data_IF_654281607833
#
_entry.id   IF_654281607833
#
_cell.length_a   1.000
_cell.length_b   1.000
_cell.length_c   1.000
_cell.angle_alpha   90.00
_cell.angle_beta   90.00
_cell.angle_gamma   90.00
#
_symmetry.space_group_name_H-M   'P 1'
#
loop_
_entity.id
_entity.type
_entity.pdbx_description
1 polymer ?
#
# COMPACT_ATOMS: atom_id res chain seq x y z
N UNK A 1 -28.29 9.53 10.40
CA UNK A 1 -26.44 9.68 9.88
C UNK A 1 -25.89 10.64 9.14
N UNK A 2 -24.40 10.86 9.89
CA UNK A 2 -24.39 12.46 9.24
C UNK A 2 -23.59 11.78 7.43
N UNK A 3 -23.60 12.91 7.11
CA UNK A 3 -23.22 12.28 5.69
C UNK A 3 -22.07 13.67 4.77
N UNK A 4 -21.32 13.71 4.40
CA UNK A 4 -20.54 14.62 4.08
C UNK A 4 -19.89 14.17 2.35
N UNK A 5 -19.62 15.42 1.57
CA UNK A 5 -19.55 14.91 0.63
C UNK A 5 -17.84 15.36 0.14
N UNK A 6 -17.31 14.61 0.16
CA UNK A 6 -15.78 14.61 -0.16
C UNK A 6 -15.26 15.50 -1.46
N UNK A 7 -14.31 17.11 -1.91
CA UNK A 7 -14.13 16.90 -2.73
C UNK A 7 -12.72 15.64 -2.92
N UNK A 8 -12.89 15.44 -4.68
CA UNK A 8 -11.84 14.71 -5.58
C UNK A 8 -10.97 14.73 -5.03
N UNK A 9 -9.64 15.53 -4.74
CA UNK A 9 -8.54 15.67 -4.56
C UNK A 9 -8.17 15.31 -2.46
N UNK A 10 -9.12 14.67 -2.17
CA UNK A 10 -9.06 14.36 -0.88
C UNK A 10 -9.45 12.73 -0.57
N UNK A 11 -9.74 12.62 -1.80
CA UNK A 11 -9.36 10.97 -1.73
C UNK A 11 -9.42 10.23 -3.06
N UNK A 12 -8.09 9.14 -2.56
CA UNK A 12 -7.76 8.44 -3.46
C UNK A 12 -8.27 6.87 -3.67
N UNK A 13 -8.36 6.51 -4.88
CA UNK A 13 -8.40 5.06 -5.32
C UNK A 13 -7.05 4.52 -5.62
N UNK A 14 -6.19 3.70 -4.40
CA UNK A 14 -4.87 2.96 -4.69
C UNK A 14 -5.22 1.96 -5.04
N UNK A 15 -4.60 0.80 -5.83
CA UNK A 15 -5.05 -0.09 -6.27
C UNK A 15 -3.66 -1.17 -5.78
N UNK A 16 -2.74 -0.61 -5.08
CA UNK A 16 -0.89 -0.68 -4.47
C UNK A 16 -1.54 -0.74 -3.19
N UNK A 17 -2.59 -0.26 -2.59
CA UNK A 17 -2.99 -0.23 -1.08
C UNK A 17 -3.81 -1.79 -0.59
N UNK A 18 -3.04 -2.73 -0.01
CA UNK A 18 -4.22 -3.78 0.47
C UNK A 18 -5.70 -3.07 1.18
N UNK A 19 -5.19 -2.64 2.18
CA UNK A 19 -6.10 -1.63 2.90
C UNK A 19 -6.64 -0.30 2.89
N UNK A 20 -8.07 0.34 3.30
CA UNK A 20 -8.69 1.31 3.12
C UNK A 20 -8.22 2.47 4.43
N UNK A 21 -8.22 3.27 4.06
CA UNK A 21 -7.40 4.59 5.36
C UNK A 21 -8.20 5.46 5.46
N UNK A 22 -8.48 5.90 6.58
CA UNK A 22 -9.42 7.00 6.90
C UNK A 22 -8.85 8.28 7.72
N UNK A 23 -8.54 9.16 7.37
CA UNK A 23 -8.12 10.31 8.10
C UNK A 23 -8.87 10.51 9.44
N UNK A 24 -8.63 11.14 10.86
CA UNK A 24 -9.47 11.60 11.58
C UNK A 24 -10.25 12.51 11.33
N UNK A 25 -9.85 13.67 11.12
CA UNK A 25 -10.71 14.64 10.44
C UNK A 25 -11.68 14.11 9.82
N UNK A 26 -11.89 13.80 8.98
CA UNK A 26 -13.16 12.89 8.16
C UNK A 26 -14.26 12.15 9.23
N UNK A 27 -13.42 10.99 10.23
CA UNK A 27 -14.25 10.31 10.98
C UNK A 27 -14.88 11.34 11.92
N UNK A 28 -14.27 12.28 12.33
CA UNK A 28 -15.07 13.25 13.56
C UNK A 28 -16.15 13.91 12.75
N UNK A 29 -15.76 14.82 11.45
CA UNK A 29 -16.51 14.82 10.48
C UNK A 29 -18.05 14.12 10.43
N UNK A 30 -17.83 13.08 10.38
CA UNK A 30 -18.95 11.81 9.92
C UNK A 30 -19.47 11.44 11.43
N UNK A 31 -18.85 11.56 12.32
CA UNK A 31 -19.38 11.10 14.07
C UNK A 31 -18.56 9.87 13.46
N UNK A 32 -18.07 9.23 13.04
CA UNK A 32 -18.23 7.42 13.31
C UNK A 32 -17.08 7.24 14.63
N UNK A 33 -18.02 5.88 15.04
CA UNK A 33 -17.85 5.53 16.51
C UNK A 33 -15.90 4.22 15.69
N UNK A 34 -15.37 4.62 16.27
CA UNK A 34 -14.12 3.62 15.67
C UNK A 34 -14.32 2.20 16.67
N UNK A 35 -13.81 0.99 16.55
CA UNK A 35 -13.67 -0.50 16.94
C UNK A 35 -12.32 -0.78 16.91
N UNK A 36 -11.82 -1.09 18.01
CA UNK A 36 -10.50 -1.61 18.21
C UNK A 36 -10.24 -2.96 17.26
N UNK A 37 -9.53 -2.76 16.39
CA UNK A 37 -8.94 -3.53 15.27
C UNK A 37 -8.13 -5.17 15.99
N UNK A 38 -7.75 -4.89 17.09
CA UNK A 38 -6.93 -6.30 17.71
C UNK A 38 -7.93 -7.55 17.58
N UNK A 39 -9.23 -6.99 17.93
CA UNK A 39 -10.19 -8.54 17.73
C UNK A 39 -10.55 -8.72 16.59
N UNK A 40 -10.36 -8.32 15.23
CA UNK A 40 -10.77 -8.53 14.51
C UNK A 40 -9.47 -8.25 12.77
N UNK A 41 -8.41 -7.98 13.40
CA UNK A 41 -7.47 -8.37 12.51
C UNK A 41 -6.30 -8.65 13.10
N UNK A 42 -5.32 -9.06 12.05
CA UNK A 42 -3.76 -9.31 13.13
C UNK A 42 -3.30 -7.79 12.93
N UNK A 43 -2.26 -7.74 13.98
CA UNK A 43 -1.53 -6.43 14.33
C UNK A 43 -0.61 -5.51 13.18
N UNK A 44 -0.97 -4.88 12.48
CA UNK A 44 -0.88 -4.05 11.03
C UNK A 44 -0.49 -2.76 11.58
N UNK A 45 0.55 -2.25 10.47
CA UNK A 45 1.19 -1.00 10.88
C UNK A 45 1.34 -0.23 9.47
N UNK A 46 1.24 0.78 9.67
CA UNK A 46 1.63 1.64 8.36
C UNK A 46 3.46 2.64 8.34
N UNK A 47 3.82 2.39 7.56
CA UNK A 47 4.90 3.02 7.21
C UNK A 47 5.02 4.70 6.95
N UNK A 48 4.81 5.65 7.61
CA UNK A 48 5.05 6.98 7.57
C UNK A 48 5.75 6.98 5.87
N UNK A 49 6.03 8.64 5.56
CA UNK A 49 6.64 9.17 4.62
C UNK A 49 8.19 8.68 5.05
N UNK A 50 8.06 9.75 6.42
CA UNK A 50 9.44 9.50 7.27
C UNK A 50 9.84 8.09 7.52
N UNK A 51 9.33 6.95 6.99
CA UNK A 51 9.89 5.57 7.72
C UNK A 51 9.44 4.98 8.68
N UNK A 52 8.94 5.97 9.76
CA UNK A 52 8.32 5.51 11.01
C UNK A 52 7.30 4.36 10.93
N UNK A 53 7.11 3.34 11.51
CA UNK A 53 6.06 2.26 11.54
C UNK A 53 4.87 3.14 12.66
N UNK A 54 3.54 2.65 12.25
CA UNK A 54 2.21 3.60 12.95
C UNK A 54 1.65 2.84 13.33
N UNK A 55 1.37 1.83 14.38
CA UNK A 55 0.28 0.48 14.61
C UNK A 55 -1.09 0.95 14.28
N UNK A 56 -1.83 0.44 13.27
CA UNK A 56 -3.08 0.60 13.31
C UNK A 56 -4.21 0.17 14.29
N UNK A 57 -4.52 0.66 15.33
CA UNK A 57 -4.87 0.03 15.88
C UNK A 57 -6.51 0.30 16.02
N UNK A 58 -6.92 0.88 15.20
CA UNK A 58 -8.80 1.03 15.21
C UNK A 58 -8.99 1.39 13.91
N UNK A 59 -10.47 0.24 13.63
CA UNK A 59 -10.82 0.53 12.42
C UNK A 59 -12.34 1.49 12.18
N UNK A 60 -13.11 1.84 11.11
CA UNK A 60 -14.36 2.54 11.08
C UNK A 60 -15.27 1.54 9.71
N UNK A 61 -16.67 1.34 10.16
CA UNK A 61 -17.61 1.08 9.21
C UNK A 61 -18.33 1.92 8.53
N UNK A 62 -18.80 2.33 7.13
CA UNK A 62 -19.52 3.08 7.02
C UNK A 62 -19.89 3.38 5.70
N UNK A 63 -20.58 3.94 5.02
CA UNK A 63 -21.08 3.42 3.91
C UNK A 63 -19.93 4.53 2.60
N UNK A 64 -19.75 3.97 1.83
CA UNK A 64 -19.22 4.92 0.60
C UNK A 64 -20.24 4.82 -0.70
N UNK A 65 -20.42 6.57 -1.28
CA UNK A 65 -21.37 6.50 -1.93
C UNK A 65 -20.85 7.01 -3.22
N UNK A 66 -20.69 6.22 -4.65
CA UNK A 66 -20.00 7.19 -6.07
C UNK A 66 -20.89 7.04 -6.63
N UNK A 67 -21.19 8.53 -7.76
CA UNK A 67 -22.37 8.60 -8.66
C UNK A 67 -23.67 7.18 -8.88
N UNK A 68 -23.83 7.24 -7.47
CA UNK A 68 -25.19 6.02 -7.84
C UNK A 68 -24.70 4.71 -7.19
N UNK A 69 -23.37 4.22 -7.04
CA UNK A 69 -22.76 3.00 -6.46
C UNK A 69 -22.45 3.03 -4.94
N UNK A 70 -23.46 2.52 -4.23
CA UNK A 70 -23.26 2.32 -2.80
C UNK A 70 -22.58 1.24 -2.41
N UNK A 71 -21.83 1.34 -1.31
CA UNK A 71 -21.16 0.01 -0.80
C UNK A 71 -20.57 0.43 0.77
N UNK A 72 -21.07 -0.59 1.20
CA UNK A 72 -20.95 -1.01 3.04
C UNK A 72 -19.34 -1.07 3.10
N UNK A 73 -18.71 -0.92 3.49
CA UNK A 73 -16.87 -0.71 3.42
C UNK A 73 -16.29 -0.11 5.27
N UNK A 74 -15.07 -0.58 5.08
CA UNK A 74 -14.47 -0.72 6.39
C UNK A 74 -12.94 0.31 5.86
N UNK A 75 -12.64 1.14 6.83
CA UNK A 75 -11.51 2.04 6.60
C UNK A 75 -10.49 1.46 7.66
N UNK A 76 -9.42 1.29 8.07
CA UNK A 76 -8.17 1.54 9.64
C UNK A 76 -8.29 3.60 9.72
N UNK A 77 -8.51 3.73 10.63
CA UNK A 77 -8.17 5.27 11.27
C UNK A 77 -6.86 5.25 11.28
N UNK A 78 -6.62 6.46 10.17
CA UNK A 78 -5.07 6.98 10.33
C UNK A 78 -4.18 7.74 11.56
N UNK A 79 -3.29 6.84 12.09
CA UNK A 79 -2.82 7.77 13.48
C UNK A 79 -2.25 9.38 13.26
N UNK A 80 -1.99 9.56 11.79
CA UNK A 80 -1.43 10.50 11.67
C UNK A 80 -2.52 10.83 11.14
N UNK A 81 -2.38 12.35 11.93
CA UNK A 81 -3.59 14.15 12.00
C UNK A 81 -3.32 14.73 11.08
N UNK A 82 -2.33 14.62 10.37
CA UNK A 82 -1.32 15.45 9.04
C UNK A 82 -1.18 14.79 8.23
N UNK A 83 -1.71 15.34 7.05
CA UNK A 83 -0.24 14.76 5.64
C UNK A 83 -0.70 16.22 5.18
N UNK A 84 0.34 16.84 4.69
CA UNK A 84 0.06 18.53 4.10
C UNK A 84 -0.31 17.78 2.27
N UNK A 85 -0.86 17.21 2.25
CA UNK A 85 -1.74 16.78 1.24
C UNK A 85 -3.40 17.01 1.65
N UNK A 86 -4.75 17.12 1.90
CA UNK A 86 -5.45 17.93 2.29
C UNK A 86 -6.23 16.30 2.01
N UNK A 87 -5.68 15.01 2.49
CA UNK A 87 -6.36 13.63 2.02
C UNK A 87 -7.37 13.14 3.37
N UNK A 88 -8.40 13.07 2.74
CA UNK A 88 -9.83 12.54 4.08
C UNK A 88 -9.21 10.82 3.56
N UNK A 89 -9.18 10.15 2.73
CA UNK A 89 -9.71 9.00 2.49
C UNK A 89 -8.79 8.03 1.73
N UNK A 90 -8.09 6.91 1.69
CA UNK A 90 -7.64 6.34 0.59
C UNK A 90 -8.68 5.31 0.07
N UNK A 91 -8.62 5.08 -0.94
CA UNK A 91 -9.84 3.49 -0.90
C UNK A 91 -8.61 2.26 -1.39
N UNK A 92 -8.62 1.59 -0.71
CA UNK A 92 -7.81 0.39 -1.13
C UNK A 92 -8.39 -0.53 -1.96
N UNK A 93 -7.79 -1.72 -2.03
CA UNK A 93 -8.12 -2.74 -2.66
C UNK A 93 -9.63 -3.52 -2.28
N UNK A 94 -9.59 -3.51 -0.78
CA UNK A 94 -11.24 -4.34 -0.60
C UNK A 94 -12.22 -3.37 -1.14
N UNK A 95 -12.00 -2.14 -0.63
CA UNK A 95 -13.15 -1.06 -1.08
C UNK A 95 -13.02 -1.37 -2.69
N UNK A 96 -12.70 -1.13 -3.52
CA UNK A 96 -12.31 -1.41 -4.98
C UNK A 96 -13.12 -2.23 -5.35
N UNK A 97 -12.39 -3.42 -5.08
CA UNK A 97 -13.03 -5.17 -5.72
C UNK A 97 -13.86 -4.93 -5.23
N UNK A 98 -15.11 -4.62 -4.33
CA UNK A 98 -16.63 -4.63 -3.77
C UNK A 98 -16.81 -3.74 -4.84
N UNK A 99 -16.74 -2.31 -5.36
CA UNK A 99 -17.14 -1.89 -6.67
C UNK A 99 -17.28 -2.16 -8.14
N UNK A 100 -16.58 -3.58 -8.11
CA UNK A 100 -15.86 -3.86 -9.33
C UNK A 100 -15.46 -2.54 -10.21
N UNK A 101 -14.31 -2.10 -9.59
CA UNK A 101 -13.72 -0.55 -10.10
C UNK A 101 -12.97 -1.31 -11.12
N UNK A 102 -12.77 -0.98 -12.34
CA UNK A 102 -11.58 -0.98 -13.65
C UNK A 102 -11.04 0.49 -14.02
N UNK A 103 -9.78 0.50 -13.63
CA UNK A 103 -8.86 1.51 -14.07
C UNK A 103 -8.16 1.57 -15.40
N UNK A 104 -9.09 2.29 -16.39
CA UNK A 104 -8.03 2.33 -17.45
C UNK A 104 -7.57 3.18 -17.52
N UNK A 105 -6.33 3.04 -17.54
CA UNK A 105 -4.91 3.79 -17.80
C UNK A 105 -4.77 4.67 -18.90
N UNK A 106 -4.99 4.00 -20.37
CA UNK A 106 -4.81 4.38 -21.48
C UNK A 106 -6.17 5.06 -21.85
N UNK A 107 -7.35 4.90 -21.85
CA UNK A 107 -8.46 5.40 -21.97
C UNK A 107 -9.06 6.99 -20.63
N UNK A 108 -8.32 7.04 -19.58
CA UNK A 108 -8.35 7.86 -18.28
C UNK A 108 -9.58 7.91 -17.91
N UNK A 109 -10.46 6.06 -17.62
CA UNK A 109 -11.51 6.34 -17.14
C UNK A 109 -11.83 4.83 -16.11
N UNK A 110 -12.27 5.29 -15.25
CA UNK A 110 -12.36 4.66 -13.61
C UNK A 110 -14.23 4.12 -14.23
N UNK A 111 -14.45 2.55 -14.27
CA UNK A 111 -15.46 2.30 -13.91
C UNK A 111 -15.92 1.62 -13.19
N UNK A 112 -17.16 2.12 -12.11
CA UNK A 112 -17.47 1.39 -11.45
C UNK A 112 -18.92 0.51 -11.33
N UNK A 113 -19.68 -0.50 -10.75
CA UNK A 113 -20.78 -0.86 -10.43
C UNK A 113 -20.73 -2.38 -11.40
N UNK A 114 -21.52 -3.20 -10.95
CA UNK A 114 -21.21 -4.68 -11.43
C UNK A 114 -22.92 -5.09 -11.90
N UNK A 115 -23.00 -5.50 -12.83
CA UNK A 115 -23.77 -5.71 -13.78
C UNK A 115 -24.19 -7.31 -13.18
N UNK A 116 -23.73 -8.01 -12.95
CA UNK A 116 -24.16 -9.48 -12.44
C UNK A 116 -24.68 -9.21 -11.44
N UNK A 117 -24.71 -8.32 -10.63
CA UNK A 117 -25.63 -7.40 -9.71
C UNK A 117 -26.56 -6.66 -9.75
N UNK A 118 -27.13 -6.66 -11.00
CA UNK A 118 -28.25 -5.82 -11.33
C UNK A 118 -27.60 -4.24 -11.01
N UNK A 119 -26.80 -3.88 -10.97
CA UNK A 119 -26.61 -2.58 -10.58
C UNK A 119 -26.24 -1.60 -12.26
N UNK A 120 -26.24 -0.30 -12.21
CA UNK A 120 -25.64 0.20 -13.21
C UNK A 120 -24.34 0.53 -13.46
N UNK A 121 -23.55 0.04 -14.33
CA UNK A 121 -22.09 0.55 -14.86
C UNK A 121 -22.06 1.65 -15.13
N UNK A 122 -21.12 2.94 -14.12
CA UNK A 122 -20.69 3.85 -14.56
C UNK A 122 -19.33 4.18 -15.17
N UNK A 123 -19.13 5.42 -15.80
CA UNK A 123 -17.68 5.40 -16.36
C UNK A 123 -17.79 6.94 -16.08
N UNK A 124 -16.95 6.78 -15.12
CA UNK A 124 -16.27 8.34 -14.61
C UNK A 124 -14.75 8.67 -15.25
N UNK A 125 -14.85 10.07 -15.93
CA UNK A 125 -14.00 10.69 -16.59
C UNK A 125 -12.90 11.63 -15.79
N UNK A 126 -11.68 10.86 -15.05
CA UNK A 126 -11.03 11.93 -14.44
C UNK A 126 -10.85 13.03 -14.82
N UNK A 127 -10.29 14.23 -14.96
CA UNK A 127 -9.37 14.93 -15.67
C UNK A 127 -7.88 14.15 -15.48
N UNK A 128 -7.59 14.12 -17.13
CA UNK A 128 -6.13 13.50 -16.97
C UNK A 128 -5.05 14.58 -16.71
N UNK A 129 -3.82 14.53 -16.25
CA UNK A 129 -2.67 15.16 -15.62
C UNK A 129 -1.61 14.32 -16.45
N UNK A 130 -0.91 15.23 -17.75
CA UNK A 130 0.32 14.66 -18.07
C UNK A 130 1.68 14.37 -16.74
N UNK A 131 1.69 13.12 -16.88
CA UNK A 131 3.02 12.49 -15.88
C UNK A 131 3.81 13.38 -16.32
N UNK A 132 4.57 14.15 -14.73
CA UNK A 132 6.06 15.03 -14.69
C UNK A 132 6.99 14.37 -14.18
N UNK A 133 6.49 12.63 -13.45
CA UNK A 133 7.27 11.84 -13.45
C UNK A 133 8.72 11.97 -14.44
N UNK A 134 10.08 11.61 -13.71
CA UNK A 134 10.95 11.25 -14.74
C UNK A 134 11.15 9.56 -15.66
N UNK A 135 11.26 9.40 -16.67
CA UNK A 135 11.54 8.31 -17.09
C UNK A 135 11.62 7.83 -16.45
N UNK A 136 12.04 6.45 -15.77
CA UNK A 136 12.86 5.65 -14.99
C UNK A 136 13.06 4.69 -15.96
N UNK A 137 14.14 4.06 -17.06
CA UNK A 137 15.00 3.28 -17.16
C UNK A 137 15.79 2.64 -16.38
N UNK A 138 15.57 1.30 -16.51
CA UNK A 138 16.40 0.17 -15.98
C UNK A 138 17.33 -0.58 -16.87
N UNK A 139 18.53 -0.15 -16.87
CA UNK A 139 19.77 -0.65 -17.71
C UNK A 139 20.53 -2.33 -16.30
N UNK A 140 20.64 -3.29 -17.49
CA UNK A 140 21.28 -4.30 -16.77
C UNK A 140 22.69 -4.00 -16.57
N UNK A 141 23.03 -2.77 -16.12
CA UNK A 141 24.73 -2.46 -15.76
C UNK A 141 24.99 -2.01 -14.56
N UNK A 142 24.80 -3.19 -13.33
CA UNK A 142 25.10 -2.90 -12.15
C UNK A 142 25.20 -4.45 -11.34
N UNK A 143 25.37 -5.34 -12.22
CA UNK A 143 25.43 -6.50 -11.56
C UNK A 143 27.24 -7.12 -11.47
N UNK A 144 28.30 -6.13 -11.91
CA UNK A 144 29.80 -6.38 -11.79
C UNK A 144 30.33 -5.54 -10.72
N UNK A 145 30.99 -5.77 -10.00
CA UNK A 145 32.36 -5.51 -8.93
C UNK A 145 31.16 -5.58 -7.42
N UNK A 146 31.23 -6.45 -6.63
CA UNK A 146 31.83 -6.11 -5.68
C UNK A 146 31.96 -7.20 -4.76
N UNK A 147 32.94 -7.95 -5.18
CA UNK A 147 33.66 -9.22 -5.00
C UNK A 147 35.17 -9.29 -5.45
N UNK A 148 35.68 -9.56 -4.93
CA UNK A 148 37.59 -9.46 -4.93
C UNK A 148 38.14 -8.36 -5.06
N UNK A 149 39.26 -8.04 -4.06
CA UNK A 149 40.20 -9.04 -2.86
C UNK A 149 41.27 -7.72 -2.60
N UNK A 150 41.60 -8.51 -1.19
CA UNK A 150 43.56 -8.17 -1.22
C UNK A 150 43.89 -7.86 1.01
N UNK A 151 44.33 -8.81 0.83
CA UNK A 151 45.38 -8.42 1.94
C UNK A 151 45.97 -10.31 2.34
N UNK A 152 46.66 -11.05 2.06
CA UNK A 152 47.73 -11.68 2.40
C UNK A 152 48.37 -11.01 3.49
N UNK A 153 48.78 -12.04 4.47
CA UNK A 153 49.60 -11.91 5.54
C UNK A 153 50.25 -13.51 6.04
N UNK A 154 51.17 -13.71 5.20
CA UNK A 154 52.24 -14.71 6.06
C UNK A 154 52.34 -14.62 7.34
N UNK A 155 52.32 -16.29 7.85
CA UNK A 155 53.14 -16.13 9.08
C UNK A 155 53.44 -17.61 9.49
N UNK A 156 54.21 -17.96 9.42
CA UNK A 156 55.16 -19.56 9.54
C UNK A 156 55.21 -19.42 10.80
N UNK A 157 54.64 -21.18 10.95
CA UNK A 157 55.42 -21.77 11.95
C UNK A 157 55.13 -23.37 11.65
N UNK A 158 56.73 -23.42 11.39
CA UNK A 158 56.66 -25.26 11.43
C UNK A 158 56.33 -25.88 12.32
N UNK A 159 55.43 -27.34 12.59
CA UNK A 159 56.33 -28.03 13.18
C UNK A 159 55.72 -29.31 12.20
N UNK A 160 56.67 -29.95 11.60
CA UNK A 160 56.96 -31.37 11.41
C UNK A 160 56.38 -32.19 12.34
N UNK A 161 55.59 -33.56 12.24
CA UNK A 161 55.74 -34.43 12.70
C UNK A 161 55.11 -35.53 10.98
N UNK A 162 55.86 -35.94 10.61
CA UNK A 162 55.81 -37.53 10.31
C UNK A 162 55.40 -38.49 10.94
N UNK A 163 54.13 -39.25 10.69
CA UNK A 163 54.64 -40.73 10.45
C UNK A 163 52.93 -41.35 9.58
N UNK A 164 53.52 -41.52 8.55
CA UNK A 164 53.49 -43.04 8.53
C UNK A 164 51.64 -43.75 7.84
N UNK A 165 51.61 -44.73 6.66
CA UNK A 165 51.54 -45.72 6.04
C UNK A 165 49.78 -46.48 6.42
N UNK A 166 49.47 -46.75 4.86
CA UNK A 166 48.47 -47.53 4.25
C UNK A 166 47.21 -47.79 5.11
N UNK A 167 46.12 -47.53 4.35
CA UNK A 167 46.02 -48.69 3.18
C UNK A 167 44.43 -49.51 3.69
N UNK A 168 43.84 -49.54 2.88
CA UNK A 168 42.33 -50.42 2.05
C UNK A 168 41.36 -50.14 3.14
N UNK A 169 39.87 -50.14 2.15
CA UNK A 169 39.07 -50.58 1.94
C UNK A 169 37.77 -49.81 2.81
#
# INVERSE_FOLDING_TARGET
MKQAILPRNQVIADSGADISLMYPHLRIALGLKPYEASSHFPAMAMSNADGTKCELTHFVVFDVHVEGVKRFTWAFVSPTEKTDQKLSLILGVPTLNSMNAVIHFGKGTVQLGDADRDEDVIVLHPPLSASVAPEITMSEKDSDEDGEDEGDSDSSSDDDNDNNEQGFR
#
